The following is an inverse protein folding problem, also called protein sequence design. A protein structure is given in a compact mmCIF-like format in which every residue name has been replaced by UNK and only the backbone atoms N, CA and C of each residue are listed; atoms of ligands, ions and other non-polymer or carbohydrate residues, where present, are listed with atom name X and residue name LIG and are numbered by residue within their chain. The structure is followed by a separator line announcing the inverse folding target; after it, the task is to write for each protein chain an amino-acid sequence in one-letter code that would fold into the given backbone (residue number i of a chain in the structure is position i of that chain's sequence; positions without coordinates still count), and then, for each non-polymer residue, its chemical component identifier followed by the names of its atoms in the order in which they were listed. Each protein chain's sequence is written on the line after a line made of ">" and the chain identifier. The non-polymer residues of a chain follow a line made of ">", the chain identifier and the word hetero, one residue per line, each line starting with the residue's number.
data_IF_430939779836
#
_entry.id   IF_430939779836
#
_cell.length_a   1.000
_cell.length_b   1.000
_cell.length_c   1.000
_cell.angle_alpha   90.00
_cell.angle_beta   90.00
_cell.angle_gamma   90.00
#
_symmetry.space_group_name_H-M   'P 1'
#
loop_
_entity.id
_entity.type
_entity.pdbx_description
1 polymer ?
#
# COMPACT_ATOMS: atom_id res chain seq x y z
N UNK A 1 6.21 69.56 21.03
CA UNK A 1 7.20 69.67 21.92
C UNK A 1 7.41 68.38 22.11
N UNK A 2 8.31 67.23 21.94
CA UNK A 2 9.04 66.98 20.82
C UNK A 2 8.87 65.05 20.26
N UNK A 3 9.06 65.28 19.19
CA UNK A 3 9.19 63.74 18.36
C UNK A 3 10.32 62.76 19.14
N UNK A 4 10.38 61.66 19.25
CA UNK A 4 11.67 61.15 19.61
C UNK A 4 11.34 60.14 18.31
N UNK A 5 12.01 59.96 17.42
CA UNK A 5 12.24 58.98 16.49
C UNK A 5 13.19 57.86 16.79
N UNK A 6 12.05 56.20 16.42
CA UNK A 6 13.23 55.11 16.65
C UNK A 6 13.11 54.28 15.54
N UNK A 7 13.52 54.49 14.20
CA UNK A 7 13.98 53.66 13.24
C UNK A 7 14.23 52.44 13.48
N UNK A 8 13.54 51.42 13.87
CA UNK A 8 13.23 49.77 14.09
C UNK A 8 14.09 49.54 12.66
N UNK A 9 15.45 48.93 12.59
CA UNK A 9 16.05 48.13 11.38
C UNK A 9 15.54 47.35 11.82
N UNK A 10 14.83 46.74 10.62
CA UNK A 10 15.04 44.96 10.55
C UNK A 10 15.51 44.60 9.10
N UNK A 11 16.75 44.20 9.36
CA UNK A 11 17.53 43.05 8.92
C UNK A 11 17.33 41.79 9.04
N UNK A 12 16.33 41.11 9.19
CA UNK A 12 15.86 40.01 9.45
C UNK A 12 16.15 39.07 8.04
N UNK A 13 17.68 38.60 7.82
CA UNK A 13 18.45 37.58 7.23
C UNK A 13 17.78 36.00 6.93
N UNK A 14 16.76 36.18 6.46
CA UNK A 14 16.02 34.61 5.63
C UNK A 14 16.73 33.94 4.80
N UNK A 15 18.11 34.08 4.83
CA UNK A 15 19.29 33.63 4.17
C UNK A 15 19.50 32.11 4.11
N UNK A 16 18.94 31.69 5.68
CA UNK A 16 19.98 30.87 6.47
C UNK A 16 18.80 29.56 6.29
N UNK A 17 17.82 29.38 5.74
CA UNK A 17 17.59 27.87 6.20
C UNK A 17 18.06 27.25 4.94
N UNK A 18 19.06 26.54 5.28
CA UNK A 18 19.52 25.76 4.67
C UNK A 18 18.46 24.49 4.36
N UNK A 19 18.51 23.90 2.51
CA UNK A 19 18.07 23.05 2.29
C UNK A 19 18.42 21.47 3.60
N UNK A 20 17.24 21.31 3.89
CA UNK A 20 17.34 20.14 4.63
C UNK A 20 18.20 18.76 3.48
N UNK A 21 19.43 18.55 3.22
CA UNK A 21 20.06 17.48 2.45
C UNK A 21 18.95 16.02 3.65
N UNK A 22 18.35 15.66 2.71
CA UNK A 22 17.54 14.54 2.79
C UNK A 22 18.44 13.55 2.65
N UNK A 23 19.61 13.67 3.43
CA UNK A 23 20.90 12.69 3.33
C UNK A 23 20.47 11.42 3.39
N UNK A 24 20.43 10.67 1.90
CA UNK A 24 20.18 9.27 2.36
C UNK A 24 21.04 8.28 3.20
N UNK A 25 20.03 8.08 4.43
CA UNK A 25 20.44 6.96 5.64
C UNK A 25 20.40 5.74 4.96
N UNK A 26 20.76 5.35 3.67
CA UNK A 26 20.41 3.57 3.67
C UNK A 26 21.55 3.03 4.37
N UNK A 27 20.55 2.66 5.27
CA UNK A 27 21.54 2.20 6.56
C UNK A 27 22.14 0.88 5.65
N UNK A 28 23.43 0.94 5.96
CA UNK A 28 24.15 -0.53 5.49
C UNK A 28 23.71 -1.57 6.25
N UNK A 29 22.22 -2.37 5.45
CA UNK A 29 21.87 -3.28 5.17
C UNK A 29 22.67 -4.76 4.27
N UNK A 30 22.83 -5.83 5.66
CA UNK A 30 23.95 -6.83 5.05
C UNK A 30 23.23 -7.34 4.07
N UNK A 31 24.19 -8.06 2.71
CA UNK A 31 23.74 -7.96 1.55
C UNK A 31 22.82 -9.05 1.37
N UNK A 32 22.69 -10.02 2.29
CA UNK A 32 22.29 -11.57 2.52
C UNK A 32 20.74 -11.42 3.04
N UNK A 33 20.11 -10.05 3.23
CA UNK A 33 19.08 -10.11 4.23
C UNK A 33 17.83 -9.28 2.56
N UNK A 34 18.55 -8.72 1.67
CA UNK A 34 18.13 -8.55 0.41
C UNK A 34 17.72 -9.71 -0.64
N UNK A 35 18.14 -10.54 -0.43
CA UNK A 35 17.85 -11.92 -1.07
C UNK A 35 16.74 -12.93 -0.52
N UNK A 36 16.30 -12.14 0.93
CA UNK A 36 15.28 -13.07 1.56
C UNK A 36 13.83 -12.08 1.75
N UNK A 37 13.89 -11.04 0.97
CA UNK A 37 13.33 -9.91 1.54
C UNK A 37 11.41 -10.55 0.19
N UNK A 38 10.97 -11.52 1.36
CA UNK A 38 9.33 -11.40 1.10
C UNK A 38 8.44 -10.02 0.49
N UNK A 39 7.96 -9.83 -0.83
CA UNK A 39 7.04 -9.21 -0.92
C UNK A 39 6.14 -8.86 -0.14
N UNK A 40 5.89 -7.65 0.02
CA UNK A 40 4.27 -7.36 0.88
C UNK A 40 3.12 -7.11 -0.24
N UNK A 41 2.27 -7.88 -0.60
CA UNK A 41 1.14 -6.96 -1.33
C UNK A 41 -0.03 -7.19 -0.36
N UNK A 42 -0.79 -5.78 -0.98
CA UNK A 42 -2.09 -4.71 -0.33
C UNK A 42 -2.98 -5.76 -0.86
N UNK A 43 -4.59 -5.85 0.06
CA UNK A 43 -5.84 -6.21 -0.33
C UNK A 43 -6.72 -5.00 -0.48
N UNK A 44 -7.22 -4.29 -0.95
CA UNK A 44 -7.74 -2.50 -0.90
C UNK A 44 -9.26 -3.26 -1.63
N UNK A 45 -10.43 -2.84 -0.57
CA UNK A 45 -11.42 -2.53 -0.94
C UNK A 45 -12.31 -2.31 0.49
N UNK A 46 -13.47 -2.17 -0.14
CA UNK A 46 -14.74 -1.93 1.13
C UNK A 46 -14.89 -2.48 2.13
N UNK A 47 -15.40 -2.37 3.18
CA UNK A 47 -15.52 -3.21 4.72
C UNK A 47 -17.18 -3.69 4.43
N UNK A 48 -18.23 -3.84 3.43
CA UNK A 48 -19.08 -4.46 3.23
C UNK A 48 -19.21 -5.98 4.11
N UNK A 49 -19.26 -6.40 4.62
CA UNK A 49 -19.75 -7.61 5.19
C UNK A 49 -20.62 -8.49 4.13
N UNK A 50 -20.37 -9.70 3.77
CA UNK A 50 -21.15 -10.83 3.05
C UNK A 50 -21.53 -10.68 1.89
N UNK A 51 -20.52 -9.91 1.26
CA UNK A 51 -20.50 -9.42 -0.39
C UNK A 51 -19.92 -10.74 -1.14
N UNK A 52 -20.44 -10.57 -2.31
CA UNK A 52 -19.40 -11.45 -3.35
C UNK A 52 -17.80 -10.87 -3.23
N UNK A 53 -17.65 -9.65 -2.95
CA UNK A 53 -16.38 -8.91 -2.91
C UNK A 53 -15.49 -9.91 -1.87
N UNK A 54 -16.04 -10.08 -1.14
CA UNK A 54 -15.57 -10.91 0.76
C UNK A 54 -15.27 -12.28 0.22
N UNK A 55 -16.28 -12.84 -0.48
CA UNK A 55 -15.48 -14.14 -1.07
C UNK A 55 -14.43 -14.19 -2.36
N UNK A 56 -14.53 -13.25 -3.28
CA UNK A 56 -13.26 -13.39 -4.73
C UNK A 56 -11.77 -12.55 -3.00
N UNK A 57 -11.98 -11.47 -2.41
CA UNK A 57 -10.95 -11.61 -1.44
C UNK A 57 -10.23 -12.27 -0.75
N UNK A 58 -11.53 -13.84 -0.44
CA UNK A 58 -10.76 -14.88 0.47
C UNK A 58 -9.84 -15.40 -0.75
N UNK A 59 -10.69 -15.74 -1.83
CA UNK A 59 -9.87 -16.31 -2.88
C UNK A 59 -8.33 -16.31 -3.46
N UNK A 60 -8.16 -14.21 -3.37
CA UNK A 60 -6.84 -13.49 -3.55
C UNK A 60 -6.05 -13.81 -1.94
N UNK A 61 -7.02 -13.76 -0.69
CA UNK A 61 -6.02 -14.20 0.04
C UNK A 61 -5.05 -15.78 0.20
N UNK A 62 -5.98 -16.40 -0.51
CA UNK A 62 -5.84 -17.43 -0.50
C UNK A 62 -4.45 -18.11 -1.35
N UNK A 63 -4.73 -17.33 -2.80
CA UNK A 63 -4.01 -17.05 -3.34
C UNK A 63 -2.58 -16.71 -3.18
N UNK A 64 -2.26 -15.36 -2.39
CA UNK A 64 -1.14 -14.76 -1.93
C UNK A 64 -0.32 -15.76 -0.82
N UNK A 65 -0.86 -15.99 0.04
CA UNK A 65 -0.36 -17.31 0.85
C UNK A 65 0.09 -18.33 0.05
N UNK A 66 -0.40 -18.98 -0.90
CA UNK A 66 0.34 -20.00 -1.29
C UNK A 66 1.48 -19.51 -2.06
N UNK A 67 1.62 -18.36 -2.53
CA UNK A 67 2.58 -17.75 -3.09
C UNK A 67 3.52 -17.03 -2.16
N UNK A 68 3.70 -17.44 -0.95
CA UNK A 68 4.84 -17.58 0.25
C UNK A 68 4.95 -15.94 0.05
N UNK A 69 4.01 -15.06 0.16
CA UNK A 69 3.88 -12.87 0.24
C UNK A 69 3.47 -13.20 0.97
N UNK A 70 4.13 -11.76 1.93
CA UNK A 70 3.10 -11.13 3.14
C UNK A 70 1.50 -10.27 2.47
N UNK A 71 0.78 -10.21 2.98
CA UNK A 71 -0.94 -9.64 3.13
C UNK A 71 -1.07 -8.80 4.10
N UNK A 72 -0.79 -7.71 3.58
CA UNK A 72 -1.40 -6.26 4.30
C UNK A 72 -2.32 -5.76 3.90
N UNK A 73 -3.74 -5.22 5.08
CA UNK A 73 -4.83 -4.83 4.45
C UNK A 73 -5.30 -3.46 5.75
N UNK A 74 -6.22 -3.16 5.81
CA UNK A 74 -7.01 -2.05 6.48
C UNK A 74 -7.46 -2.64 8.22
N UNK A 75 -7.22 -4.22 8.11
CA UNK A 75 -8.06 -5.01 9.02
C UNK A 75 -8.88 -5.19 9.46
N UNK A 76 -9.69 -4.39 8.82
CA UNK A 76 -11.56 -4.76 9.47
C UNK A 76 -12.78 -5.69 8.51
N UNK A 77 -13.47 -5.29 8.12
CA UNK A 77 -14.15 -6.36 7.81
C UNK A 77 -14.01 -6.42 6.08
N UNK A 78 -15.59 -7.06 5.80
CA UNK A 78 -15.93 -6.96 4.30
C UNK A 78 -14.47 -7.87 3.55
N UNK A 79 -13.69 -7.24 2.37
CA UNK A 79 -12.76 -7.32 1.76
C UNK A 79 -11.88 -7.10 2.32
N UNK A 80 -11.33 -6.96 3.63
CA UNK A 80 -10.13 -7.19 4.18
C UNK A 80 -10.35 -8.14 4.95
N UNK A 81 -11.42 -8.16 5.84
CA UNK A 81 -11.89 -9.37 6.45
C UNK A 81 -11.30 -11.24 5.39
N UNK A 82 -12.28 -10.73 4.53
CA UNK A 82 -12.07 -11.93 3.36
C UNK A 82 -10.96 -12.20 3.34
N UNK A 83 -9.97 -11.59 2.60
CA UNK A 83 -8.36 -11.70 2.42
C UNK A 83 -7.65 -12.27 3.79
N UNK A 84 -8.13 -11.39 5.00
CA UNK A 84 -7.22 -12.19 5.81
C UNK A 84 -7.45 -14.11 6.39
N UNK A 85 -9.18 -14.11 6.23
CA UNK A 85 -9.70 -15.33 6.50
C UNK A 85 -8.58 -16.38 5.21
N UNK A 86 -9.18 -15.60 4.05
CA UNK A 86 -8.12 -16.83 3.00
C UNK A 86 -6.96 -17.21 3.19
N UNK A 87 -6.36 -15.95 2.99
CA UNK A 87 -5.13 -15.96 4.18
C UNK A 87 -4.54 -17.01 5.00
N UNK A 88 -5.19 -17.18 6.27
CA UNK A 88 -4.85 -18.21 6.79
C UNK A 88 -5.00 -19.16 6.72
N UNK A 89 -6.74 -19.62 6.69
CA UNK A 89 -7.04 -21.07 5.95
C UNK A 89 -6.17 -21.95 4.84
N UNK A 90 -5.38 -20.66 4.12
CA UNK A 90 -4.43 -21.68 2.93
C UNK A 90 -2.77 -22.10 3.88
N UNK A 91 -2.66 -21.75 5.29
CA UNK A 91 -1.21 -22.14 5.43
C UNK A 91 -0.70 -20.99 5.13
N UNK A 92 -0.53 -19.98 5.05
CA UNK A 92 0.67 -19.29 4.09
C UNK A 92 1.81 -18.89 5.34
N UNK A 93 2.81 -19.09 4.26
CA UNK A 93 4.54 -19.12 5.63
C UNK A 93 4.33 -17.41 5.85
N UNK A 94 4.09 -16.65 5.33
CA UNK A 94 4.01 -14.72 5.56
C UNK A 94 3.65 -14.59 6.56
N UNK A 95 3.42 -13.41 6.88
CA UNK A 95 2.31 -13.01 7.60
C UNK A 95 1.07 -11.84 7.05
N UNK A 96 -0.26 -11.73 7.84
CA UNK A 96 -0.94 -11.35 7.87
C UNK A 96 -1.48 -10.05 8.46
N UNK A 97 -1.05 -9.08 7.96
CA UNK A 97 -1.22 -7.53 9.01
C UNK A 97 -2.35 -6.89 8.86
N UNK A 98 -2.47 -6.16 9.85
CA UNK A 98 -3.59 -5.55 10.02
C UNK A 98 -3.61 -4.28 10.02
N UNK A 99 -3.36 -3.26 9.16
CA UNK A 99 -3.24 -1.50 9.31
C UNK A 99 -4.40 -0.68 9.90
N UNK A 100 -4.57 -0.97 11.55
CA UNK A 100 -6.27 -0.24 11.96
C UNK A 100 -6.34 1.03 12.17
N UNK A 101 -7.58 1.70 11.29
CA UNK A 101 -7.45 3.34 11.46
C UNK A 101 -7.90 3.81 13.08
N UNK A 102 -8.65 3.04 13.90
CA UNK A 102 -8.23 3.24 15.37
C UNK A 102 -7.44 3.31 15.94
N UNK A 103 -7.80 2.96 17.15
CA UNK A 103 -6.90 2.87 18.74
C UNK A 103 -6.39 1.99 19.14
N UNK A 104 -7.46 0.52 19.02
CA UNK A 104 -7.53 -0.94 19.39
C UNK A 104 -7.19 -1.34 18.71
N UNK A 105 -6.59 -2.61 19.13
CA UNK A 105 -6.76 -3.71 18.38
C UNK A 105 -7.73 -4.50 18.55
N UNK A 106 -8.67 -4.49 19.46
CA UNK A 106 -9.80 -5.22 19.51
C UNK A 106 -10.80 -5.05 18.14
N UNK A 107 -10.90 -3.94 17.59
CA UNK A 107 -11.35 -3.90 16.21
C UNK A 107 -10.94 -4.46 15.19
N UNK A 108 -9.74 -5.41 15.10
CA UNK A 108 -9.18 -6.11 14.07
C UNK A 108 -10.30 -6.91 13.72
N UNK A 109 -10.57 -7.47 12.74
CA UNK A 109 -10.84 -8.60 12.03
C UNK A 109 -9.99 -9.74 12.49
N UNK A 110 -10.43 -11.14 12.88
CA UNK A 110 -9.90 -12.23 13.80
C UNK A 110 -8.80 -13.06 12.82
N UNK A 111 -8.59 -13.03 11.74
CA UNK A 111 -7.90 -13.33 10.46
C UNK A 111 -6.47 -12.95 10.92
N UNK A 112 -6.31 -11.60 11.11
CA UNK A 112 -4.69 -11.09 11.14
C UNK A 112 -4.05 -11.44 12.17
N UNK A 113 -2.81 -11.25 11.50
CA UNK A 113 -1.33 -12.84 12.48
C UNK A 113 -1.19 -10.89 13.63
N UNK A 114 -0.82 -9.61 12.95
CA UNK A 114 -0.90 -8.65 13.62
C UNK A 114 -1.29 -7.21 13.51
N UNK A 115 -2.02 -6.48 14.30
CA UNK A 115 -2.81 -5.81 14.49
C UNK A 115 -2.05 -4.50 14.37
N UNK A 116 -2.33 -3.64 14.07
CA UNK A 116 -1.51 -2.62 14.24
C UNK A 116 -2.48 -1.11 14.28
N UNK A 117 -2.91 -0.99 15.43
CA UNK A 117 -3.74 0.30 15.56
C UNK A 117 -2.85 2.04 15.47
N UNK A 118 -2.98 2.66 14.47
CA UNK A 118 -2.42 3.65 14.09
C UNK A 118 -2.83 5.22 14.33
N UNK A 119 -4.38 5.01 15.10
CA UNK A 119 -5.27 6.13 15.39
C UNK A 119 -4.97 7.59 14.51
N UNK A 120 -5.35 7.03 12.79
CA UNK A 120 -4.95 8.35 11.76
C UNK A 120 -6.43 8.31 11.45
N UNK A 121 -7.25 7.32 11.51
CA UNK A 121 -8.24 7.14 11.14
C UNK A 121 -8.46 7.42 9.45
N UNK A 122 -9.09 8.22 9.01
CA UNK A 122 -9.69 8.32 7.71
C UNK A 122 -7.83 7.92 6.97
N UNK A 123 -7.09 8.85 7.40
CA UNK A 123 -5.56 9.26 6.75
C UNK A 123 -4.58 7.29 6.57
N UNK A 124 -5.21 6.32 7.39
CA UNK A 124 -5.08 4.94 7.78
C UNK A 124 -4.64 4.31 6.13
N UNK A 125 -5.50 4.36 5.35
CA UNK A 125 -5.30 4.22 3.74
C UNK A 125 -3.84 4.50 3.22
N UNK A 126 -3.17 5.54 3.63
CA UNK A 126 -1.78 6.17 3.30
C UNK A 126 -0.86 5.25 3.93
N UNK A 127 -0.79 4.95 4.69
CA UNK A 127 0.03 3.92 5.86
C UNK A 127 0.12 2.43 4.87
N UNK A 128 -1.53 2.03 4.40
CA UNK A 128 -1.49 0.81 3.61
C UNK A 128 -0.80 1.03 2.07
N UNK A 129 -1.00 1.96 1.67
CA UNK A 129 0.08 2.29 0.57
C UNK A 129 0.76 2.24 0.22
N UNK A 130 1.50 2.66 1.39
CA UNK A 130 3.37 3.26 1.56
C UNK A 130 3.58 1.56 2.53
N UNK A 131 2.86 0.87 2.79
CA UNK A 131 3.42 -0.42 3.70
C UNK A 131 4.01 -1.25 2.83
N UNK A 132 2.80 -1.22 1.19
CA UNK A 132 3.05 -2.54 0.24
C UNK A 132 4.00 -2.34 -0.57
N UNK A 133 4.45 -3.36 -1.42
CA UNK A 133 5.07 -2.99 -2.96
C UNK A 133 3.84 -3.35 -4.24
N UNK A 134 2.59 -3.71 -3.74
CA UNK A 134 2.15 -3.87 -4.57
C UNK A 134 0.85 -3.66 -4.20
N UNK A 135 -0.50 -3.55 -5.36
CA UNK A 135 -1.92 -4.01 -4.65
C UNK A 135 -2.32 -4.99 -5.65
N UNK A 136 -3.67 -5.69 -4.84
CA UNK A 136 -4.82 -5.81 -5.74
C UNK A 136 -6.28 -5.18 -5.05
N UNK A 137 -6.59 -4.39 -6.19
CA UNK A 137 -8.15 -3.73 -4.96
C UNK A 137 -9.71 -4.72 -5.86
N UNK A 138 -10.09 -4.83 -4.91
CA UNK A 138 -11.65 -5.29 -5.02
C UNK A 138 -12.86 -4.46 -4.72
N UNK A 139 -13.76 -4.03 -5.38
CA UNK A 139 -14.75 -2.59 -5.30
C UNK A 139 -14.24 -1.44 -4.50
N UNK A 140 -14.50 -0.88 -3.50
CA UNK A 140 -14.77 0.06 -2.81
C UNK A 140 -15.27 1.42 -3.47
N UNK A 141 -15.26 2.51 -2.23
CA UNK A 141 -15.11 3.73 -2.98
C UNK A 141 -13.97 5.04 -2.81
N UNK A 142 -14.11 6.29 -2.53
CA UNK A 142 -13.49 7.22 -2.17
C UNK A 142 -12.53 7.23 -1.87
N UNK A 143 -12.38 6.25 -0.48
CA UNK A 143 -10.81 5.67 0.01
C UNK A 143 -10.26 5.04 -0.82
N UNK A 144 -10.86 4.11 -1.22
CA UNK A 144 -9.94 2.63 -2.48
C UNK A 144 -9.27 3.59 -3.49
N UNK A 145 -10.05 5.12 -4.10
CA UNK A 145 -9.42 5.65 -4.95
C UNK A 145 -8.18 6.16 -4.74
N UNK A 146 -8.18 6.89 -3.52
CA UNK A 146 -7.06 7.70 -2.98
C UNK A 146 -5.79 6.83 -2.81
N UNK A 147 -5.86 5.68 -1.51
CA UNK A 147 -4.96 4.63 -1.58
C UNK A 147 -4.25 4.04 -3.33
N UNK A 148 -5.07 3.81 -3.95
CA UNK A 148 -4.71 3.01 -5.74
C UNK A 148 -3.97 4.63 -6.48
N UNK A 149 -4.31 6.08 -5.92
CA UNK A 149 -3.96 7.24 -6.34
C UNK A 149 -2.02 7.60 -6.03
N UNK A 150 -2.35 6.72 -4.64
CA UNK A 150 -0.90 6.77 -3.76
C UNK A 150 -0.07 5.62 -3.95
N UNK A 151 -0.68 4.94 -4.82
CA UNK A 151 0.17 3.33 -4.89
C UNK A 151 1.11 4.04 -6.84
N UNK A 152 0.11 4.55 -7.54
CA UNK A 152 0.15 4.99 -8.90
C UNK A 152 1.17 6.46 -8.86
N UNK A 153 1.04 6.83 -8.00
CA UNK A 153 2.08 7.89 -7.37
C UNK A 153 3.61 7.66 -7.26
N UNK A 154 3.56 6.59 -6.42
CA UNK A 154 4.66 5.71 -5.64
C UNK A 154 5.33 4.70 -7.19
N UNK A 155 4.82 4.75 -8.27
CA UNK A 155 4.97 3.77 -9.25
C UNK A 155 4.59 2.49 -8.34
N UNK A 156 4.33 2.02 -7.67
CA UNK A 156 3.99 0.55 -7.34
C UNK A 156 2.34 -0.09 -8.57
N UNK A 157 2.77 -1.24 -8.36
CA UNK A 157 1.78 -2.00 -9.68
C UNK A 157 0.68 -2.07 -8.76
N UNK A 158 -0.88 -1.95 -9.56
CA UNK A 158 -1.70 -2.11 -9.30
C UNK A 158 -2.83 -3.19 -10.17
N UNK A 159 -3.04 -4.01 -9.47
CA UNK A 159 -4.07 -4.60 -10.09
C UNK A 159 -5.72 -4.75 -9.57
N UNK A 160 -6.59 -4.30 -10.63
CA UNK A 160 -8.15 -4.38 -10.07
C UNK A 160 -8.65 -5.65 -10.59
N UNK A 161 -9.61 -6.34 -9.95
CA UNK A 161 -9.97 -7.12 -10.03
C UNK A 161 -11.77 -6.98 -10.68
N UNK A 162 -11.46 -7.62 -12.20
CA UNK A 162 -12.96 -7.14 -12.88
C UNK A 162 -14.03 -8.03 -11.78
N UNK A 163 -15.49 -7.45 -11.88
CA UNK A 163 -16.56 -7.38 -11.75
C UNK A 163 -16.74 -7.64 -10.17
N UNK A 164 -15.97 -6.70 -9.50
CA UNK A 164 -16.54 -6.43 -8.24
C UNK A 164 -17.11 -5.11 -8.20
N UNK A 165 -17.20 -4.01 -9.06
CA UNK A 165 -17.70 -2.83 -8.85
C UNK A 165 -16.70 -1.75 -8.39
N UNK A 166 -17.64 -0.56 -8.09
CA UNK A 166 -16.91 0.66 -7.01
C UNK A 166 -15.67 0.91 -7.76
N UNK A 167 -14.27 1.37 -6.68
CA UNK A 167 -13.34 2.11 -7.24
C UNK A 167 -12.72 1.21 -8.22
N UNK A 168 -12.70 -0.41 -7.80
CA UNK A 168 -11.72 -1.47 -8.83
C UNK A 168 -12.41 -1.35 -10.17
N UNK A 169 -13.69 -1.31 -10.51
CA UNK A 169 -14.34 -1.35 -11.85
C UNK A 169 -13.69 -0.06 -12.59
N UNK A 170 -13.82 1.27 -11.74
CA UNK A 170 -13.72 2.68 -12.77
C UNK A 170 -12.15 2.66 -12.76
N UNK A 171 -11.15 1.96 -12.42
CA UNK A 171 -9.76 2.51 -12.63
C UNK A 171 -9.42 0.83 -13.28
N UNK A 172 -9.89 -0.35 -13.59
CA UNK A 172 -9.50 -0.96 -14.27
C UNK A 172 -9.52 -1.08 -15.48
N UNK A 173 -7.73 -1.59 -16.23
CA UNK A 173 -7.37 -1.10 -17.40
C UNK A 173 -7.08 0.48 -17.57
N UNK A 174 -7.07 1.25 -16.61
CA UNK A 174 -6.78 2.52 -17.08
C UNK A 174 -5.90 2.87 -17.04
N UNK A 175 -5.35 3.96 -17.92
CA UNK A 175 -3.93 4.76 -18.06
C UNK A 175 -4.05 5.67 -17.07
N UNK A 176 -3.64 5.97 -15.86
CA UNK A 176 -3.51 7.09 -15.19
C UNK A 176 -2.35 8.02 -15.33
N UNK A 177 -2.04 8.81 -16.67
CA UNK A 177 -0.09 9.56 -16.05
C UNK A 177 0.34 8.34 -17.30
N UNK A 178 1.34 8.15 -16.58
CA UNK A 178 2.72 7.37 -16.53
C UNK A 178 2.37 5.67 -16.35
N UNK A 179 1.09 6.10 -15.25
CA UNK A 179 0.97 4.50 -14.61
C UNK A 179 -0.64 3.65 -15.00
N UNK A 180 -0.57 2.34 -15.30
CA UNK A 180 -1.41 1.80 -15.61
C UNK A 180 -2.16 0.89 -14.32
N UNK A 181 -3.37 1.04 -14.42
CA UNK A 181 -4.12 0.14 -13.36
C UNK A 181 -4.35 -1.29 -14.25
N UNK A 182 -3.41 -2.93 -14.29
CA UNK A 182 -4.03 -3.82 -15.03
C UNK A 182 -5.19 -4.44 -14.24
N UNK A 183 -6.06 -4.88 -15.23
CA UNK A 183 -7.24 -5.86 -15.20
C UNK A 183 -7.13 -7.16 -14.72
N UNK A 184 -7.37 -8.03 -13.80
CA UNK A 184 -7.90 -9.33 -13.83
C UNK A 184 -9.09 -10.03 -13.69
N UNK A 185 -9.56 -10.78 -14.66
CA UNK A 185 -10.13 -11.32 -14.37
C UNK A 185 -10.55 -12.58 -13.38
N UNK A 186 -9.85 -13.10 -12.78
CA UNK A 186 -9.83 -14.25 -11.84
C UNK A 186 -9.13 -13.81 -10.20
N UNK A 187 -9.18 -14.01 -9.36
CA UNK A 187 -8.22 -14.25 -8.18
C UNK A 187 -6.60 -14.66 -8.53
N UNK A 188 -6.42 -15.57 -9.35
CA UNK A 188 -5.45 -16.21 -9.67
C UNK A 188 -4.76 -15.47 -10.32
N UNK A 189 -5.29 -15.17 -11.61
CA UNK A 189 -5.16 -14.49 -12.50
C UNK A 189 -4.38 -12.51 -11.89
N UNK A 190 -4.93 -12.59 -10.93
CA UNK A 190 -4.37 -11.16 -10.08
C UNK A 190 -3.20 -10.88 -9.48
N UNK A 191 -3.45 -12.45 -8.60
CA UNK A 191 -1.89 -12.25 -8.02
C UNK A 191 -1.08 -12.81 -8.87
N UNK A 192 -1.16 -13.56 -10.12
CA UNK A 192 0.30 -14.40 -10.80
C UNK A 192 0.68 -12.56 -11.25
N UNK A 193 -0.62 -11.96 -12.09
CA UNK A 193 0.05 -10.48 -12.53
C UNK A 193 0.67 -9.63 -11.43
N UNK A 194 0.67 -9.50 -10.09
CA UNK A 194 1.21 -9.01 -9.16
C UNK A 194 2.04 -9.48 -8.88
N UNK A 195 2.53 -10.73 -9.45
CA UNK A 195 3.74 -11.37 -9.08
C UNK A 195 4.67 -10.63 -10.18
N UNK A 196 4.04 -10.95 -11.17
CA UNK A 196 5.41 -10.91 -12.47
C UNK A 196 5.31 -9.40 -12.55
N UNK A 197 4.92 -8.17 -11.71
CA UNK A 197 5.20 -6.80 -11.78
C UNK A 197 6.03 -6.78 -10.62
N UNK A 198 5.78 -7.44 -9.83
CA UNK A 198 7.25 -7.39 -8.91
C UNK A 198 8.57 -7.84 -9.03
N UNK A 199 8.58 -8.50 -10.18
CA UNK A 199 9.46 -8.83 -10.30
C UNK A 199 10.20 -8.63 -11.61
N UNK A 200 9.49 -7.68 -12.15
CA UNK A 200 9.92 -6.66 -12.81
C UNK A 200 10.16 -5.63 -12.65
N UNK A 201 9.92 -4.97 -11.43
CA UNK A 201 9.96 -3.68 -10.87
C UNK A 201 11.55 -4.09 -10.05
N UNK A 202 11.55 -5.15 -9.84
CA UNK A 202 13.52 -5.37 -8.79
C UNK A 202 13.67 -5.43 -9.73
N UNK A 203 14.21 -6.14 -11.02
CA UNK A 203 14.85 -5.95 -12.13
C UNK A 203 15.30 -4.48 -12.80
N UNK A 204 14.37 -3.61 -13.09
CA UNK A 204 14.57 -2.46 -13.56
C UNK A 204 15.18 -1.61 -11.98
N UNK A 205 14.96 -1.94 -10.66
CA UNK A 205 15.74 -1.07 -9.46
C UNK A 205 17.25 -1.95 -9.45
N UNK A 206 17.46 -2.98 -10.39
CA UNK A 206 18.58 -3.37 -9.59
C UNK A 206 19.33 -2.99 -10.82
N UNK A 207 19.02 -2.75 -12.16
CA UNK A 207 19.67 -1.94 -13.02
C UNK A 207 19.90 -0.84 -13.06
N UNK A 208 19.50 0.13 -12.16
CA UNK A 208 19.54 1.73 -11.88
C UNK A 208 20.19 1.68 -11.04
N UNK A 209 20.55 0.75 -9.95
CA UNK A 209 22.12 0.59 -9.03
C UNK A 209 23.11 0.08 -9.23
N UNK A 210 22.92 -0.50 -10.41
CA UNK A 210 24.73 -0.78 -11.19
C UNK A 210 25.01 -0.10 -12.34
N UNK A 211 24.08 1.12 -12.67
CA UNK A 211 24.74 2.63 -13.52
C UNK A 211 25.96 3.09 -12.84
N UNK A 212 27.10 3.05 -12.93
CA UNK A 212 28.35 3.85 -12.54
C UNK A 212 27.74 5.36 -12.78
N UNK A 213 27.54 6.48 -11.81
CA UNK A 213 27.50 7.52 -11.74
C UNK A 213 28.35 8.68 -12.34
#
# INVERSE_FOLDING_TARGET
>A
MPATDASVREDANLSGMARAETGERRGNRPAENEEQRRPVVGVIGDGMPGSDRERKAAEVGAALARAGVHLVCGGLGGCMEGASRGYKEANGSGICLGLLPGTSREDANPWVDLAIPTGVNSAQGALVAMAVDAAIVLGGGGGTLSEVGLLLRDGKPVIALDGTGGAAEMVGGQQLGRAQVRLARTPEEAVRMVLKALEAHERVRALEENEPG
#
